data_IF_687538023806
#
_entry.id   IF_687538023806
#
_cell.length_a   1.000
_cell.length_b   1.000
_cell.length_c   1.000
_cell.angle_alpha   90.00
_cell.angle_beta   90.00
_cell.angle_gamma   90.00
#
_symmetry.space_group_name_H-M   'P 1'
#
loop_
_entity.id
_entity.type
_entity.pdbx_description
1 polymer ?
#
# COMPACT_ATOMS: atom_id res chain seq x y z
N UNK A 1 -1.93 -38.83 -4.60
CA UNK A 1 -2.63 -37.97 -3.58
C UNK A 1 -2.73 -37.56 -1.69
N UNK A 2 -1.70 -38.38 -1.59
CA UNK A 2 -1.23 -38.59 -0.16
C UNK A 2 0.21 -37.73 0.41
N UNK A 3 0.85 -37.73 -0.62
CA UNK A 3 2.38 -37.41 -0.17
C UNK A 3 3.03 -35.72 -0.38
N UNK A 4 1.88 -35.04 -0.90
CA UNK A 4 1.79 -33.39 -1.15
C UNK A 4 1.65 -32.69 -0.09
N UNK A 5 1.10 -33.59 1.04
CA UNK A 5 0.27 -32.60 2.91
C UNK A 5 1.26 -32.24 3.68
N UNK A 6 2.91 -33.27 3.32
CA UNK A 6 3.01 -32.97 4.46
C UNK A 6 5.15 -32.24 4.71
N UNK A 7 4.97 -31.78 3.00
CA UNK A 7 5.86 -30.16 2.76
C UNK A 7 5.50 -28.92 3.15
N UNK A 8 3.66 -28.86 2.88
CA UNK A 8 3.35 -27.20 3.32
C UNK A 8 3.64 -27.03 4.92
N UNK A 9 3.75 -28.10 5.62
CA UNK A 9 4.04 -27.78 7.21
C UNK A 9 4.95 -27.13 7.82
N UNK A 10 6.39 -27.64 6.73
CA UNK A 10 7.67 -26.63 7.45
C UNK A 10 8.41 -25.41 6.48
N UNK A 11 7.82 -25.08 5.89
CA UNK A 11 8.37 -23.60 5.11
C UNK A 11 7.54 -22.37 5.30
N UNK A 12 6.43 -22.47 6.64
CA UNK A 12 5.70 -21.37 7.03
C UNK A 12 6.39 -21.03 8.44
N UNK A 13 7.94 -21.72 8.80
CA UNK A 13 8.46 -20.68 10.18
C UNK A 13 9.35 -19.84 9.92
N UNK A 14 9.91 -19.17 8.68
CA UNK A 14 10.94 -19.03 8.56
C UNK A 14 10.33 -17.65 7.63
N UNK A 15 9.72 -16.88 7.40
CA UNK A 15 9.36 -15.83 6.93
C UNK A 15 8.08 -14.71 7.22
N UNK A 16 8.20 -15.06 8.54
CA UNK A 16 7.02 -13.72 9.03
C UNK A 16 7.44 -13.54 10.52
N UNK A 17 8.71 -13.31 10.45
CA UNK A 17 9.36 -11.73 11.28
C UNK A 17 8.77 -10.68 11.37
N UNK A 18 7.52 -10.38 11.72
CA UNK A 18 7.15 -8.63 11.68
C UNK A 18 8.68 -8.11 12.31
N UNK A 19 8.88 -7.66 10.99
CA UNK A 19 9.69 -6.06 11.44
C UNK A 19 8.46 -5.17 12.16
N UNK A 20 8.31 -5.60 13.10
CA UNK A 20 7.88 -4.29 14.26
C UNK A 20 9.19 -3.83 14.24
N UNK A 21 9.05 -2.02 14.14
CA UNK A 21 9.59 -1.06 13.88
C UNK A 21 11.04 -1.24 14.89
N UNK A 22 12.03 -1.93 14.81
CA UNK A 22 13.32 -1.53 15.66
C UNK A 22 13.32 0.02 16.30
N UNK A 23 12.91 1.19 15.34
CA UNK A 23 12.86 2.55 15.79
C UNK A 23 11.52 2.79 17.15
N UNK A 24 10.18 1.54 16.36
CA UNK A 24 9.26 1.98 17.29
C UNK A 24 9.57 1.49 18.50
N UNK A 25 10.22 0.31 18.82
CA UNK A 25 10.78 -0.09 20.14
C UNK A 25 11.88 1.11 20.81
N UNK A 26 12.70 1.64 20.05
CA UNK A 26 13.39 2.54 20.44
C UNK A 26 12.90 4.04 20.75
N UNK A 27 12.02 4.53 20.69
CA UNK A 27 10.89 5.79 20.91
C UNK A 27 9.66 5.26 21.73
N UNK A 28 9.39 3.79 22.62
CA UNK A 28 8.95 3.20 23.54
C UNK A 28 9.99 3.23 24.64
N UNK A 29 11.05 2.62 24.32
CA UNK A 29 11.94 2.25 25.36
C UNK A 29 12.96 3.36 25.56
N UNK A 30 12.90 4.75 24.43
CA UNK A 30 13.72 6.14 25.08
C UNK A 30 12.94 7.48 25.77
N UNK A 31 11.09 6.66 25.66
CA UNK A 31 9.71 7.42 26.65
C UNK A 31 9.70 6.76 27.49
N UNK A 32 10.21 5.79 27.95
CA UNK A 32 10.46 4.75 29.20
C UNK A 32 11.65 4.79 30.19
N UNK A 33 12.67 5.34 29.83
CA UNK A 33 13.98 5.35 30.18
C UNK A 33 13.63 7.32 30.65
N UNK A 34 12.94 7.73 30.04
CA UNK A 34 12.89 9.03 31.34
C UNK A 34 11.75 9.58 32.45
N UNK A 35 10.89 8.50 32.47
CA UNK A 35 9.74 8.08 33.25
C UNK A 35 10.54 7.10 34.15
N UNK A 36 11.63 6.40 33.61
CA UNK A 36 12.40 5.46 35.25
C UNK A 36 12.75 6.51 36.27
N UNK A 37 13.30 7.34 35.96
CA UNK A 37 14.17 7.86 37.37
C UNK A 37 14.01 8.89 37.93
N UNK A 38 12.49 9.07 37.56
CA UNK A 38 12.25 9.98 38.98
C UNK A 38 11.07 8.81 39.76
N UNK A 39 11.20 7.23 39.71
CA UNK A 39 10.39 6.45 40.57
C UNK A 39 11.39 5.62 41.55
N UNK A 40 12.79 6.05 41.68
CA UNK A 40 13.34 5.67 42.17
C UNK A 40 13.54 6.26 43.80
N UNK A 41 12.67 7.02 44.07
CA UNK A 41 12.95 8.08 45.59
C UNK A 41 11.47 7.64 46.39
N UNK A 42 10.50 6.59 45.77
CA UNK A 42 9.16 6.46 46.81
C UNK A 42 8.77 5.23 46.85
N UNK A 43 10.06 4.92 47.40
CA UNK A 43 10.37 4.05 48.45
C UNK A 43 9.87 4.46 49.89
N UNK A 44 8.00 4.55 50.32
CA UNK A 44 7.50 4.86 51.24
C UNK A 44 8.25 3.88 52.56
N UNK A 45 8.69 4.48 53.50
CA UNK A 45 8.82 3.14 54.64
C UNK A 45 7.98 3.28 55.29
N UNK A 46 7.60 1.92 55.07
CA UNK A 46 5.77 1.21 55.97
C UNK A 46 6.42 2.10 57.64
N UNK A 47 5.95 3.48 57.85
CA UNK A 47 6.30 3.54 59.61
C UNK A 47 4.98 3.76 60.20
N UNK A 48 5.16 2.56 61.01
CA UNK A 48 3.88 1.82 62.29
C UNK A 48 3.16 3.07 62.64
N UNK A 49 2.17 4.02 61.66
CA UNK A 49 1.41 5.25 62.32
C UNK A 49 1.57 5.53 64.01
N UNK A 50 1.32 4.27 64.41
CA UNK A 50 1.20 4.23 65.83
C UNK A 50 2.13 4.63 66.79
N UNK A 51 3.68 4.38 66.19
CA UNK A 51 4.69 4.64 67.09
C UNK A 51 5.61 5.76 66.85
N UNK A 52 4.81 6.82 66.27
CA UNK A 52 5.01 8.43 65.92
C UNK A 52 4.55 9.00 67.19
N UNK A 53 5.15 9.74 67.69
CA UNK A 53 4.89 11.02 68.84
C UNK A 53 4.69 12.12 67.93
N UNK A 54 3.65 12.83 68.43
CA UNK A 54 3.27 14.53 68.03
C UNK A 54 3.85 15.11 67.06
N UNK A 55 5.13 15.38 67.23
CA UNK A 55 5.71 16.22 65.88
C UNK A 55 6.35 15.63 64.96
N UNK A 56 6.77 14.27 64.89
CA UNK A 56 7.20 13.26 63.74
C UNK A 56 5.60 13.03 62.82
N UNK A 57 4.86 12.64 63.17
CA UNK A 57 3.54 12.67 63.07
C UNK A 57 2.58 13.71 61.78
N UNK A 58 3.15 14.80 62.42
CA UNK A 58 3.22 16.21 61.63
C UNK A 58 3.58 16.36 60.62
N UNK A 59 5.23 16.01 60.74
CA UNK A 59 6.05 15.79 59.61
C UNK A 59 5.63 14.66 58.40
N UNK A 60 5.17 13.72 58.78
CA UNK A 60 4.83 12.58 58.02
C UNK A 60 3.80 12.99 57.53
N UNK A 61 2.39 13.67 58.20
CA UNK A 61 1.21 14.08 57.04
C UNK A 61 1.92 15.58 56.10
N UNK A 62 2.46 16.04 56.33
CA UNK A 62 3.52 17.27 55.55
C UNK A 62 3.77 16.28 54.44
N UNK A 63 4.76 15.59 54.80
CA UNK A 63 5.50 14.55 53.58
C UNK A 63 4.81 13.92 52.75
N UNK A 64 3.85 13.15 52.94
CA UNK A 64 2.58 13.13 52.07
C UNK A 64 1.85 13.40 51.50
N UNK A 65 1.61 14.95 52.09
CA UNK A 65 0.74 16.13 51.49
C UNK A 65 1.47 16.52 50.01
N UNK A 66 2.59 16.81 50.19
CA UNK A 66 3.69 17.14 49.38
C UNK A 66 4.19 16.14 48.27
N UNK A 67 4.01 15.11 48.91
CA UNK A 67 3.92 14.05 47.53
C UNK A 67 2.99 13.98 46.50
N UNK A 68 1.74 14.27 47.18
CA UNK A 68 0.32 14.41 46.93
C UNK A 68 0.29 15.50 45.83
N UNK A 69 0.85 16.81 45.87
CA UNK A 69 0.93 18.03 45.28
C UNK A 69 1.99 17.67 44.46
N UNK A 70 2.92 16.74 44.49
CA UNK A 70 3.98 16.61 43.40
C UNK A 70 3.27 16.32 42.53
N UNK A 71 2.64 15.09 42.57
CA UNK A 71 1.97 13.77 41.49
C UNK A 71 0.32 15.05 40.97
N UNK A 72 -0.21 15.72 42.05
CA UNK A 72 -1.14 16.57 41.13
C UNK A 72 -0.41 17.24 40.06
N UNK A 73 0.73 18.04 40.49
CA UNK A 73 1.37 18.82 39.35
C UNK A 73 1.50 18.68 38.37
N UNK A 74 2.43 17.36 38.31
CA UNK A 74 2.98 16.47 37.21
C UNK A 74 1.80 16.02 36.60
N UNK A 75 0.56 15.41 36.81
CA UNK A 75 -0.36 15.16 36.36
C UNK A 75 -0.66 16.47 35.47
N UNK A 76 -1.37 17.71 35.93
CA UNK A 76 -1.47 18.64 35.19
C UNK A 76 -0.29 19.51 34.15
N UNK A 77 0.78 19.35 34.20
CA UNK A 77 1.62 19.75 33.46
C UNK A 77 1.67 18.19 32.60
N UNK A 78 1.56 17.34 32.65
CA UNK A 78 1.07 16.58 31.61
C UNK A 78 0.12 17.00 30.30
N UNK A 79 -0.80 17.27 31.23
CA UNK A 79 -2.32 17.21 30.64
C UNK A 79 -1.69 18.94 29.68
N UNK A 80 -1.42 20.00 30.25
CA UNK A 80 -1.11 21.23 29.43
C UNK A 80 -0.12 21.20 28.13
N UNK A 81 0.94 20.53 28.51
CA UNK A 81 1.60 19.61 27.13
C UNK A 81 0.65 19.03 26.01
N UNK A 82 0.07 18.10 26.71
CA UNK A 82 -0.93 17.51 25.74
C UNK A 82 -2.03 18.77 24.74
N UNK A 83 -2.44 19.55 25.81
CA UNK A 83 -3.44 20.81 25.05
C UNK A 83 -2.46 21.54 24.23
N UNK A 84 -1.21 21.61 24.55
CA UNK A 84 -0.63 22.46 23.58
C UNK A 84 0.69 22.01 22.32
N UNK A 85 0.48 20.78 22.49
CA UNK A 85 0.86 20.21 21.43
C UNK A 85 -0.18 19.80 20.17
N UNK A 86 -0.01 20.06 18.98
CA UNK A 86 -1.09 19.90 18.48
C UNK A 86 -1.39 18.75 17.92
N UNK A 87 -2.62 18.34 17.83
CA UNK A 87 -2.86 16.73 17.50
C UNK A 87 -2.08 16.26 16.83
N UNK A 88 -1.15 15.29 16.56
CA UNK A 88 -0.92 14.42 15.67
C UNK A 88 -1.98 14.29 14.68
N UNK A 89 -2.41 14.54 13.46
CA UNK A 89 -2.89 14.10 12.73
C UNK A 89 -2.40 13.40 12.01
N UNK A 90 -2.56 11.87 12.29
CA UNK A 90 -1.99 10.99 11.49
C UNK A 90 -2.52 10.71 10.11
N UNK A 91 -1.78 11.26 9.02
CA UNK A 91 -2.37 10.60 7.58
C UNK A 91 -2.77 9.98 7.18
N UNK A 92 -4.69 9.80 7.50
CA UNK A 92 -5.31 8.35 7.20
C UNK A 92 -5.97 8.12 8.26
N UNK A 93 -6.33 9.14 8.85
CA UNK A 93 -7.55 8.98 9.90
C UNK A 93 -8.99 8.34 8.87
N UNK A 94 -9.11 9.16 8.24
CA UNK A 94 -10.56 9.02 7.36
C UNK A 94 -10.23 7.13 6.82
N UNK A 95 -9.60 6.59 6.61
CA UNK A 95 -9.33 5.47 5.77
C UNK A 95 -9.24 4.47 7.07
N UNK A 96 -8.70 4.75 8.05
CA UNK A 96 -8.59 4.14 9.36
C UNK A 96 -9.89 3.88 10.24
N UNK A 97 -10.86 5.40 10.11
CA UNK A 97 -12.33 5.01 10.81
C UNK A 97 -13.58 4.30 9.68
N UNK A 98 -13.00 4.59 7.77
CA UNK A 98 -13.78 3.26 6.84
C UNK A 98 -13.50 2.01 7.37
N UNK A 99 -12.24 1.65 7.99
CA UNK A 99 -12.08 0.17 8.00
C UNK A 99 -12.23 -0.22 8.95
N UNK A 100 -12.46 0.46 10.35
CA UNK A 100 -13.35 0.21 11.58
C UNK A 100 -14.70 -0.09 10.97
N UNK A 101 -15.31 1.14 10.46
CA UNK A 101 -16.70 1.05 10.48
C UNK A 101 -17.45 0.16 9.59
N UNK A 102 -16.19 -0.47 8.28
CA UNK A 102 -16.18 -1.49 7.85
C UNK A 102 -16.25 -2.69 8.64
N UNK A 103 -15.35 -3.14 9.64
CA UNK A 103 -15.66 -4.35 10.43
C UNK A 103 -16.75 -4.24 11.40
N UNK A 104 -16.74 -2.86 12.17
CA UNK A 104 -18.06 -3.57 12.85
C UNK A 104 -19.53 -3.61 12.33
N UNK A 105 -19.66 -3.33 11.34
CA UNK A 105 -20.40 -3.75 9.98
C UNK A 105 -20.64 -5.24 10.08
N UNK A 106 -19.25 -5.79 10.01
CA UNK A 106 -18.82 -7.28 9.32
C UNK A 106 -19.33 -8.45 10.75
N UNK A 107 -18.49 -7.33 11.86
CA UNK A 107 -18.99 -7.82 12.63
C UNK A 107 -20.39 -7.98 13.45
N UNK A 108 -21.20 -7.13 13.07
CA UNK A 108 -22.46 -7.02 13.51
C UNK A 108 -23.76 -7.82 12.83
N UNK A 109 -22.86 -8.46 11.39
CA UNK A 109 -23.72 -9.44 10.50
C UNK A 109 -23.26 -10.79 11.30
N UNK A 110 -22.03 -10.96 11.36
CA UNK A 110 -21.54 -12.31 11.85
C UNK A 110 -22.07 -12.90 13.43
N UNK A 111 -22.42 -11.46 13.95
CA UNK A 111 -22.93 -11.83 15.45
C UNK A 111 -24.16 -11.95 15.33
N UNK A 112 -25.38 -11.51 14.62
CA UNK A 112 -25.94 -11.70 13.86
C UNK A 112 -26.45 -12.76 13.67
N UNK A 113 -25.84 -13.98 12.73
CA UNK A 113 -25.53 -14.73 12.19
C UNK A 113 -24.56 -16.10 13.48
N UNK A 114 -24.30 -15.75 14.34
CA UNK A 114 -23.90 -16.89 15.01
C UNK A 114 -22.15 -16.84 15.03
N UNK A 115 -21.89 -16.32 13.89
CA UNK A 115 -20.51 -16.83 13.26
C UNK A 115 -19.14 -15.88 14.03
N UNK A 116 -18.20 -16.52 14.03
CA UNK A 116 -16.99 -16.27 14.24
C UNK A 116 -15.94 -14.97 13.27
N UNK A 117 -15.79 -14.14 13.39
CA UNK A 117 -15.11 -13.40 12.21
C UNK A 117 -13.56 -14.14 11.26
N UNK A 118 -13.18 -15.16 11.69
CA UNK A 118 -12.30 -16.26 11.69
C UNK A 118 -13.68 -17.26 9.97
N UNK A 119 -14.85 -17.03 10.26
CA UNK A 119 -15.55 -17.61 9.49
C UNK A 119 -16.33 -16.59 8.32
N UNK A 120 -15.83 -15.33 8.54
CA UNK A 120 -16.64 -14.05 7.77
C UNK A 120 -16.81 -14.99 6.25
N UNK A 121 -16.01 -15.50 5.78
CA UNK A 121 -16.05 -15.97 4.34
C UNK A 121 -17.13 -16.98 4.12
N UNK A 122 -17.82 -17.27 4.89
CA UNK A 122 -19.03 -18.19 4.85
C UNK A 122 -20.52 -17.49 4.22
N UNK A 123 -20.60 -15.74 4.64
CA UNK A 123 -21.42 -15.46 4.44
C UNK A 123 -21.15 -14.14 2.73
N UNK A 124 -20.30 -14.71 2.15
CA UNK A 124 -19.81 -14.27 0.92
C UNK A 124 -20.71 -15.22 -0.25
N UNK A 125 -21.68 -14.52 -1.06
CA UNK A 125 -22.31 -15.39 -2.29
C UNK A 125 -21.06 -15.75 -3.24
N UNK A 126 -21.05 -16.80 -4.30
CA UNK A 126 -20.65 -17.31 -4.92
C UNK A 126 -19.67 -16.58 -5.84
N UNK A 127 -20.66 -15.20 -6.85
CA UNK A 127 -20.44 -14.21 -7.44
C UNK A 127 -19.51 -13.33 -6.54
N UNK A 128 -19.69 -13.03 -4.96
CA UNK A 128 -18.54 -11.97 -4.78
C UNK A 128 -17.36 -13.15 -4.02
N UNK A 129 -17.50 -14.25 -3.95
CA UNK A 129 -16.19 -15.55 -3.79
C UNK A 129 -15.20 -15.08 -5.27
N UNK A 130 -16.20 -15.04 -6.06
CA UNK A 130 -15.48 -15.22 -7.76
C UNK A 130 -14.76 -14.11 -7.99
N UNK A 131 -15.39 -12.64 -7.73
CA UNK A 131 -14.66 -11.42 -7.91
C UNK A 131 -13.96 -11.35 -6.98
N UNK A 132 -13.73 -11.85 -5.91
CA UNK A 132 -12.55 -11.59 -4.86
C UNK A 132 -11.26 -12.52 -5.64
N UNK A 133 -11.49 -13.54 -5.74
CA UNK A 133 -10.75 -15.05 -6.45
C UNK A 133 -9.95 -14.32 -7.65
N UNK A 134 -10.66 -13.50 -8.39
CA UNK A 134 -10.20 -13.05 -9.86
C UNK A 134 -9.72 -11.65 -9.89
N UNK A 135 -9.64 -10.67 -8.49
CA UNK A 135 -8.64 -10.17 -7.95
C UNK A 135 -7.57 -10.39 -7.61
N UNK A 136 -7.37 -11.52 -6.61
CA UNK A 136 -6.31 -11.79 -6.20
C UNK A 136 -5.43 -12.78 -7.11
N UNK A 137 -5.96 -13.40 -8.21
CA UNK A 137 -5.24 -14.28 -9.69
C UNK A 137 -4.82 -13.17 -10.38
N UNK A 138 -4.24 -11.65 -10.50
CA UNK A 138 -4.06 -10.68 -10.96
C UNK A 138 -2.52 -11.35 -11.36
N UNK A 139 -2.34 -11.71 -12.49
CA UNK A 139 -0.79 -12.10 -12.99
C UNK A 139 -0.07 -10.51 -13.03
N UNK A 140 1.60 -10.50 -12.32
CA UNK A 140 1.78 -9.85 -11.85
C UNK A 140 2.10 -8.62 -13.50
N UNK A 141 1.99 -7.52 -13.37
CA UNK A 141 2.04 -6.55 -13.93
C UNK A 141 3.57 -6.03 -14.54
N UNK A 142 3.88 -6.15 -15.76
CA UNK A 142 5.18 -6.09 -16.25
C UNK A 142 5.95 -4.79 -15.74
N UNK A 143 7.03 -5.14 -14.92
CA UNK A 143 7.50 -4.08 -14.66
C UNK A 143 9.07 -3.26 -15.39
N UNK A 144 9.36 -1.85 -15.45
CA UNK A 144 10.87 -1.84 -15.71
C UNK A 144 10.95 -2.25 -17.37
N UNK A 145 11.83 -2.71 -17.77
CA UNK A 145 12.67 -3.46 -18.74
C UNK A 145 11.73 -4.76 -19.21
N UNK A 146 11.27 -5.15 -18.32
CA UNK A 146 10.27 -6.63 -18.56
C UNK A 146 9.14 -5.98 -19.42
N UNK A 147 8.54 -5.03 -19.66
CA UNK A 147 7.62 -4.87 -20.91
C UNK A 147 8.04 -4.96 -22.00
N UNK A 148 9.31 -4.99 -22.42
CA UNK A 148 9.63 -5.28 -23.77
C UNK A 148 9.93 -6.64 -24.11
N UNK A 149 9.79 -7.45 -23.22
CA UNK A 149 9.85 -9.24 -22.97
C UNK A 149 9.02 -9.98 -23.94
N UNK A 150 9.54 -10.70 -24.97
CA UNK A 150 8.46 -11.52 -25.66
C UNK A 150 7.18 -12.09 -25.08
N UNK A 151 7.39 -12.32 -24.02
CA UNK A 151 5.42 -12.47 -23.39
C UNK A 151 4.48 -11.65 -23.13
N UNK A 152 5.53 -10.26 -23.08
CA UNK A 152 4.80 -9.10 -22.94
C UNK A 152 4.03 -8.55 -24.23
N UNK A 153 5.26 -9.21 -25.51
CA UNK A 153 4.66 -8.65 -26.60
C UNK A 153 3.52 -9.73 -27.22
N UNK A 154 3.54 -10.75 -26.80
CA UNK A 154 2.65 -12.28 -27.04
C UNK A 154 1.75 -11.24 -26.22
N UNK A 155 1.14 -11.42 -25.37
CA UNK A 155 0.39 -10.85 -24.01
C UNK A 155 -1.00 -9.97 -24.86
N UNK A 156 0.37 -8.45 -25.57
CA UNK A 156 -0.32 -7.80 -25.86
C UNK A 156 -0.95 -7.97 -27.82
N UNK A 157 -0.23 -8.94 -27.83
CA UNK A 157 -0.73 -9.65 -29.39
C UNK A 157 -2.30 -10.40 -28.97
N UNK A 158 -2.33 -11.53 -28.07
CA UNK A 158 -3.39 -11.79 -27.68
C UNK A 158 -4.76 -11.36 -27.37
N UNK A 159 -3.95 -9.63 -26.72
CA UNK A 159 -5.48 -8.95 -26.30
C UNK A 159 -5.86 -8.29 -27.86
N UNK A 160 -4.71 -7.78 -28.31
CA UNK A 160 -5.49 -7.48 -30.24
C UNK A 160 -6.21 -8.43 -30.53
N UNK A 161 -6.12 -10.05 -30.38
CA UNK A 161 -6.71 -10.93 -31.30
C UNK A 161 -8.08 -10.81 -30.51
N UNK A 162 -8.49 -10.56 -29.51
CA UNK A 162 -9.83 -10.90 -28.93
C UNK A 162 -10.25 -9.62 -29.02
N UNK A 163 -10.22 -8.69 -29.69
CA UNK A 163 -10.90 -7.32 -30.40
C UNK A 163 -11.18 -7.44 -31.78
N UNK A 164 -10.76 -8.64 -32.20
CA UNK A 164 -10.83 -8.72 -33.85
C UNK A 164 -12.18 -9.40 -33.96
N UNK A 165 -13.55 -8.70 -34.72
CA UNK A 165 -15.13 -9.28 -35.20
C UNK A 165 -14.05 -10.10 -36.53
N UNK A 166 -14.67 -11.20 -36.31
CA UNK A 166 -15.10 -11.95 -37.71
C UNK A 166 -16.09 -12.50 -38.24
N UNK A 167 -16.24 -11.76 -39.51
CA UNK A 167 -17.82 -12.31 -40.01
C UNK A 167 -17.22 -13.75 -40.48
N UNK A 168 -18.42 -14.55 -40.01
CA UNK A 168 -18.42 -16.31 -40.52
C UNK A 168 -18.57 -16.19 -41.52
N UNK A 169 -19.92 -15.49 -41.85
CA UNK A 169 -20.38 -15.88 -43.04
C UNK A 169 -19.65 -15.20 -44.56
N UNK A 170 -18.82 -14.12 -44.44
CA UNK A 170 -18.69 -13.52 -45.01
C UNK A 170 -16.72 -14.71 -45.35
N UNK A 171 -16.63 -15.36 -44.46
CA UNK A 171 -15.44 -16.26 -44.53
C UNK A 171 -16.10 -17.34 -45.18
N UNK A 172 -16.95 -18.14 -45.23
CA UNK A 172 -18.04 -19.30 -45.70
C UNK A 172 -18.04 -18.91 -47.50
N UNK A 173 -18.35 -17.97 -47.85
CA UNK A 173 -18.58 -17.37 -49.45
C UNK A 173 -17.27 -17.24 -50.24
N UNK A 174 -16.06 -16.73 -49.33
CA UNK A 174 -14.73 -16.87 -49.83
C UNK A 174 -14.10 -17.99 -50.11
N UNK A 175 -14.39 -18.99 -48.61
CA UNK A 175 -13.84 -20.77 -48.97
C UNK A 175 -14.65 -21.18 -50.00
N UNK A 176 -16.06 -20.85 -50.11
CA UNK A 176 -16.69 -21.40 -51.31
C UNK A 176 -16.40 -20.85 -52.74
N UNK A 177 -16.16 -19.77 -52.81
CA UNK A 177 -15.16 -19.37 -53.97
C UNK A 177 -14.07 -19.47 -54.35
N UNK A 178 -13.64 -19.85 -54.00
CA UNK A 178 -12.25 -19.66 -53.97
C UNK A 178 -11.85 -21.82 -53.80
N UNK A 179 -11.23 -22.44 -54.56
CA UNK A 179 -11.12 -23.65 -54.78
C UNK A 179 -9.33 -24.09 -54.25
N UNK A 180 -8.43 -23.02 -53.93
CA UNK A 180 -7.15 -23.10 -53.34
C UNK A 180 -7.39 -22.37 -52.39
N UNK A 181 -8.41 -22.15 -51.15
CA UNK A 181 -8.56 -20.99 -50.27
C UNK A 181 -7.80 -21.70 -49.33
N UNK A 182 -7.21 -23.18 -48.90
CA UNK A 182 -6.11 -23.22 -48.40
C UNK A 182 -4.83 -23.28 -49.10
N UNK A 183 -3.78 -22.17 -48.53
CA UNK A 183 -2.65 -22.16 -49.60
C UNK A 183 -1.99 -23.12 -48.54
N UNK A 184 -0.53 -23.84 -49.47
CA UNK A 184 0.69 -24.11 -49.07
C UNK A 184 1.65 -23.16 -49.12
N UNK A 185 2.81 -23.09 -48.59
CA UNK A 185 3.52 -22.34 -48.16
C UNK A 185 4.45 -21.82 -49.70
N UNK A 186 4.24 -23.31 -50.65
CA UNK A 186 4.21 -23.05 -51.79
C UNK A 186 3.32 -22.94 -52.94
N UNK A 187 2.83 -22.53 -52.65
CA UNK A 187 1.39 -21.78 -53.98
C UNK A 187 2.03 -20.01 -54.34
N UNK A 188 1.37 -20.28 -55.59
CA UNK A 188 2.39 -19.31 -56.49
C UNK A 188 1.00 -18.46 -56.61
N UNK A 189 0.43 -18.36 -55.73
CA UNK A 189 -0.66 -17.12 -55.77
C UNK A 189 -0.51 -16.15 -55.01
N UNK A 190 1.08 -16.05 -54.45
CA UNK A 190 1.23 -14.80 -53.27
C UNK A 190 1.38 -13.29 -54.39
N UNK A 191 1.00 -12.65 -53.79
CA UNK A 191 0.69 -11.39 -54.43
C UNK A 191 -0.77 -11.12 -54.73
N UNK A 192 -1.83 -12.13 -55.50
CA UNK A 192 -2.98 -12.26 -55.85
C UNK A 192 -4.06 -11.79 -54.63
N UNK A 193 -3.65 -10.36 -53.92
CA UNK A 193 -5.03 -10.17 -52.94
C UNK A 193 -6.42 -10.33 -53.55
N UNK A 194 -7.39 -10.58 -53.00
CA UNK A 194 -8.70 -10.11 -53.49
C UNK A 194 -9.38 -8.94 -53.01
N UNK A 195 -10.11 -8.40 -53.64
CA UNK A 195 -10.51 -6.73 -53.85
C UNK A 195 -10.90 -6.85 -52.16
N UNK A 196 -10.15 -6.22 -51.60
CA UNK A 196 -11.00 -5.67 -49.82
C UNK A 196 -11.45 -4.65 -49.87
N UNK A 197 -12.71 -4.87 -48.89
CA UNK A 197 -14.48 -3.68 -49.58
C UNK A 197 -13.00 -2.61 -47.98
N UNK A 198 -13.92 -1.52 -48.60
CA UNK A 198 -13.85 -0.14 -48.15
C UNK A 198 -13.81 -0.45 -46.56
N UNK A 199 -14.87 -0.70 -46.00
CA UNK A 199 -15.08 -0.89 -44.21
C UNK A 199 -14.44 -1.74 -43.74
N UNK A 200 -13.87 -2.78 -44.04
CA UNK A 200 -12.84 -3.31 -43.94
C UNK A 200 -11.05 -2.77 -43.47
N UNK A 201 -10.69 -1.92 -44.47
CA UNK A 201 -9.50 -0.97 -44.44
C UNK A 201 -9.99 0.13 -43.14
N UNK A 202 -11.40 0.54 -43.26
CA UNK A 202 -11.51 1.53 -42.57
C UNK A 202 -11.53 1.24 -40.81
N UNK A 203 -11.95 -0.12 -40.65
CA UNK A 203 -11.68 -0.85 -39.37
C UNK A 203 -10.19 -0.97 -39.33
N UNK A 204 -9.31 -1.26 -39.76
CA UNK A 204 -7.81 -1.72 -39.82
C UNK A 204 -7.49 -0.10 -39.18
N UNK A 205 -7.93 0.93 -40.24
CA UNK A 205 -6.85 2.08 -39.71
C UNK A 205 -7.63 2.78 -38.56
N UNK A 206 -8.73 2.49 -38.32
CA UNK A 206 -9.48 2.69 -36.77
C UNK A 206 -8.38 1.69 -35.50
N UNK A 207 -8.14 0.47 -35.83
CA UNK A 207 -7.60 -0.17 -35.24
C UNK A 207 -5.84 0.75 -34.98
N UNK A 208 -5.58 0.84 -35.81
CA UNK A 208 -3.91 1.79 -36.40
C UNK A 208 -4.22 3.17 -34.77
N UNK A 209 -5.31 3.75 -35.45
CA UNK A 209 -5.46 5.13 -34.60
C UNK A 209 -5.61 4.80 -33.27
N UNK A 210 -6.50 3.59 -32.52
CA UNK A 210 -6.86 3.23 -31.52
C UNK A 210 -5.16 3.32 -30.82
N UNK A 211 -3.76 2.24 -31.52
CA UNK A 211 -2.91 1.85 -31.27
C UNK A 211 -2.32 3.14 -30.82
N UNK A 212 -2.09 4.05 -31.90
CA UNK A 212 -1.20 5.58 -31.52
C UNK A 212 -1.78 6.11 -30.12
N UNK A 213 -2.88 6.13 -29.82
CA UNK A 213 -3.78 6.84 -28.75
C UNK A 213 -3.24 6.19 -27.80
N UNK A 214 -3.49 4.74 -27.45
CA UNK A 214 -2.89 4.02 -26.62
C UNK A 214 -1.77 4.22 -26.21
N UNK A 215 -0.55 4.61 -27.45
CA UNK A 215 0.78 4.58 -27.14
C UNK A 215 1.05 6.33 -26.67
N UNK A 216 -0.06 7.00 -26.72
CA UNK A 216 0.58 8.14 -26.34
C UNK A 216 -0.03 8.31 -24.90
N UNK A 217 -0.82 7.76 -24.51
CA UNK A 217 -1.74 7.39 -23.45
C UNK A 217 -0.40 6.44 -22.54
N UNK A 218 0.19 6.33 -22.53
CA UNK A 218 1.06 5.13 -21.88
C UNK A 218 2.21 6.04 -21.10
N UNK A 219 2.22 7.01 -21.69
CA UNK A 219 3.30 7.94 -20.85
C UNK A 219 2.21 9.00 -20.08
N UNK A 220 1.28 8.66 -18.67
CA UNK A 220 0.60 9.83 -18.35
C UNK A 220 1.72 10.74 -17.41
N UNK A 221 1.51 11.63 -17.83
CA UNK A 221 1.92 12.85 -17.10
C UNK A 221 1.24 12.81 -15.50
N UNK A 222 1.82 12.91 -14.50
CA UNK A 222 1.50 13.05 -13.10
C UNK A 222 1.36 14.59 -12.57
N UNK A 223 -0.27 14.62 -12.17
CA UNK A 223 -0.43 16.12 -12.05
C UNK A 223 0.60 17.13 -11.25
N UNK A 224 0.77 18.42 -11.38
CA UNK A 224 1.85 19.23 -10.79
C UNK A 224 0.74 19.64 -9.54
N UNK A 225 1.20 19.36 -8.01
CA UNK A 225 0.52 19.86 -7.32
C UNK A 225 0.99 20.78 -6.68
N UNK A 226 0.49 22.21 -6.49
CA UNK A 226 0.71 23.42 -6.08
C UNK A 226 1.06 23.52 -4.59
N UNK A 227 0.75 22.93 -3.65
CA UNK A 227 1.55 22.73 -2.12
C UNK A 227 3.05 22.00 -2.02
N UNK A 228 3.39 21.79 -3.30
CA UNK A 228 5.08 21.07 -3.06
C UNK A 228 5.61 22.26 -3.39
N UNK A 229 6.97 22.33 -2.32
CA UNK A 229 7.90 23.35 -2.65
C UNK A 229 8.96 22.93 -4.24
N UNK A 230 9.08 24.03 -4.67
CA UNK A 230 9.33 24.28 -5.87
C UNK A 230 10.80 24.27 -5.84
N UNK A 231 11.73 22.99 -6.25
CA UNK A 231 12.78 23.03 -6.08
C UNK A 231 13.53 23.64 -7.57
N UNK A 232 12.96 24.01 -8.51
CA UNK A 232 13.51 24.23 -9.42
C UNK A 232 13.24 25.43 -10.50
N UNK A 233 13.76 26.21 -11.16
CA UNK A 233 13.62 27.38 -11.82
C UNK A 233 13.00 27.13 -13.48
N UNK A 234 13.35 26.13 -13.45
CA UNK A 234 12.63 25.76 -14.99
C UNK A 234 12.10 24.31 -15.60
N UNK A 235 11.00 23.85 -16.16
CA UNK A 235 10.83 22.31 -16.52
C UNK A 235 12.00 21.45 -16.79
N UNK A 236 12.88 21.39 -17.13
CA UNK A 236 13.98 20.99 -17.81
C UNK A 236 14.64 20.52 -16.44
N UNK A 237 14.78 21.21 -15.79
CA UNK A 237 15.46 21.56 -14.02
C UNK A 237 14.29 20.56 -13.08
N UNK A 238 13.38 20.52 -13.14
CA UNK A 238 12.19 19.99 -12.74
C UNK A 238 12.40 18.28 -13.02
N UNK A 239 12.69 18.33 -14.21
CA UNK A 239 12.61 16.14 -14.41
C UNK A 239 13.81 16.31 -13.77
N UNK A 240 15.39 16.81 -14.09
CA UNK A 240 16.53 16.66 -13.59
C UNK A 240 16.44 16.39 -12.24
N UNK A 241 15.89 17.17 -11.11
CA UNK A 241 15.68 17.20 -9.86
C UNK A 241 15.17 15.65 -9.53
N UNK A 242 13.83 15.43 -10.44
CA UNK A 242 12.77 14.16 -10.14
C UNK A 242 13.96 13.06 -10.86
N UNK A 243 14.79 13.17 -11.57
CA UNK A 243 15.77 11.91 -11.81
C UNK A 243 16.77 12.05 -10.77
N UNK A 244 17.38 12.80 -10.14
CA UNK A 244 18.30 13.00 -8.94
C UNK A 244 17.38 12.21 -7.64
N UNK A 245 16.31 12.87 -7.18
CA UNK A 245 15.14 11.99 -6.34
C UNK A 245 15.39 10.54 -6.59
N UNK A 246 14.99 9.86 -7.65
CA UNK A 246 14.66 8.61 -7.92
C UNK A 246 16.07 7.78 -7.76
N UNK A 247 16.87 8.16 -8.35
CA UNK A 247 18.48 7.94 -8.19
C UNK A 247 19.08 7.86 -6.73
N UNK A 248 18.65 8.94 -5.63
CA UNK A 248 19.95 9.14 -4.72
C UNK A 248 18.71 9.46 -3.38
N UNK A 249 17.52 9.77 -4.03
CA UNK A 249 16.53 9.93 -2.76
C UNK A 249 16.44 9.12 -1.65
N UNK A 250 16.65 7.47 -1.71
CA UNK A 250 17.11 6.92 -0.79
C UNK A 250 17.98 6.83 -0.28
N UNK A 251 19.14 7.41 -0.58
CA UNK A 251 20.24 7.55 0.45
C UNK A 251 20.53 8.96 0.72
N UNK A 252 19.91 9.67 0.84
CA UNK A 252 19.62 11.48 0.65
C UNK A 252 18.59 11.62 2.18
N UNK A 253 17.90 10.95 2.20
CA UNK A 253 16.52 11.05 3.07
C UNK A 253 16.97 11.92 4.82
N UNK A 254 18.58 11.21 5.31
CA UNK A 254 18.96 12.01 6.04
C UNK A 254 19.29 13.12 6.13
N UNK A 255 20.22 13.13 4.96
CA UNK A 255 20.77 15.36 4.78
C UNK A 255 19.22 15.82 4.48
N UNK A 256 18.43 15.18 3.68
CA UNK A 256 17.42 16.10 3.66
C UNK A 256 16.19 16.33 4.55
N UNK A 257 16.04 15.17 5.61
CA UNK A 257 15.79 15.68 7.23
C UNK A 257 16.40 16.42 7.78
N UNK A 258 17.31 16.33 7.52
CA UNK A 258 18.39 17.67 8.56
C UNK A 258 18.45 18.68 8.31
N UNK A 259 18.21 19.01 6.82
CA UNK A 259 18.35 20.37 6.20
C UNK A 259 16.88 20.79 6.89
N UNK A 260 15.64 20.18 6.58
CA UNK A 260 14.59 20.26 7.02
C UNK A 260 14.02 20.87 8.57
N UNK A 261 15.21 19.75 9.44
CA UNK A 261 15.23 20.40 11.12
C UNK A 261 16.32 21.72 10.96
N UNK A 262 17.00 22.23 10.53
CA UNK A 262 17.56 23.36 10.59
C UNK A 262 18.72 22.86 10.72
N UNK A 263 19.52 21.38 10.50
CA UNK A 263 20.83 21.47 10.11
C UNK A 263 21.57 20.89 11.20
N UNK A 264 20.52 20.80 12.21
CA UNK A 264 21.13 19.66 13.57
C UNK A 264 21.31 18.58 13.03
N UNK A 265 22.48 18.13 13.83
CA UNK A 265 22.90 16.60 13.75
C UNK A 265 21.88 15.96 14.72
N UNK A 266 21.55 14.63 14.19
CA UNK A 266 21.08 13.66 15.77
C UNK A 266 22.00 13.21 16.74
N UNK A 267 21.51 13.54 17.70
CA UNK A 267 22.13 12.81 19.31
C UNK A 267 22.22 11.49 19.13
#
# INVERSE_FOLDING_TARGET
>A
MLLFHLLKGLVEAVSGQSRESLADKRIEEESSEEEEEDEEDNQEPEVDVNQLTGRKKKLFELRLKMNEARKFNQTDVGSEKKKMEAPTEPKGISKQKWVEARQKKIGKILDANGLDMSKAYMLDTQETAETKYKKWEKEPTPSGWDVFNQKTLYNAYKKRTKNIQVDIEEYNRMRAADPEFYREASSLQYGKAPKISKDKIDKMAKELHDREEKRQEFSRRRKFREEKDIDSINDRNEHFNKKIERAFGKYTLEIKNNLERGTALPD
#
